data_IF_976228469069
#
_entry.id   IF_976228469069
#
_cell.length_a   1.000
_cell.length_b   1.000
_cell.length_c   1.000
_cell.angle_alpha   90.00
_cell.angle_beta   90.00
_cell.angle_gamma   90.00
#
_symmetry.space_group_name_H-M   'P 1'
#
loop_
_entity.id
_entity.type
_entity.pdbx_description
1 polymer ?
#
# COMPACT_ATOMS: atom_id res chain seq x y z
N UNK A 1 43.23 59.97 -36.77
CA UNK A 1 41.92 59.87 -35.47
C UNK A 1 41.18 58.67 -36.04
N UNK A 2 40.53 58.63 -37.45
CA UNK A 2 39.82 57.98 -37.45
C UNK A 2 40.15 56.34 -37.83
N UNK A 3 41.36 56.07 -37.64
CA UNK A 3 42.10 54.59 -37.74
C UNK A 3 41.97 54.09 -36.27
N UNK A 4 42.26 55.24 -35.23
CA UNK A 4 41.95 54.54 -33.87
C UNK A 4 40.23 54.31 -33.55
N UNK A 5 39.44 54.91 -34.36
CA UNK A 5 38.00 54.52 -33.84
C UNK A 5 37.74 53.59 -34.58
N UNK A 6 38.35 53.42 -35.92
CA UNK A 6 37.74 51.52 -36.38
C UNK A 6 38.49 51.05 -35.85
N UNK A 7 39.59 51.05 -34.82
CA UNK A 7 40.01 49.72 -34.15
C UNK A 7 39.50 49.30 -33.09
N UNK A 8 39.08 50.36 -32.38
CA UNK A 8 38.37 50.57 -31.43
C UNK A 8 36.86 50.04 -31.40
N UNK A 9 35.92 50.13 -32.48
CA UNK A 9 34.43 49.64 -32.81
C UNK A 9 34.59 48.01 -33.30
N UNK A 10 36.18 48.11 -34.37
CA UNK A 10 36.36 46.11 -34.11
C UNK A 10 36.24 45.33 -33.18
N UNK A 11 37.72 46.29 -31.93
CA UNK A 11 37.29 45.43 -30.51
C UNK A 11 36.00 45.56 -30.11
N UNK A 12 35.38 46.48 -29.89
CA UNK A 12 33.75 46.22 -29.57
C UNK A 12 33.21 45.13 -29.99
N UNK A 13 33.01 45.24 -31.71
CA UNK A 13 32.15 44.21 -32.02
C UNK A 13 32.58 42.67 -31.75
N UNK A 14 34.17 42.91 -31.67
CA UNK A 14 34.51 41.41 -31.18
C UNK A 14 34.55 41.13 -29.64
N UNK A 15 33.87 41.78 -28.95
CA UNK A 15 33.51 41.60 -27.91
C UNK A 15 32.03 41.04 -27.32
N UNK A 16 31.29 41.89 -28.49
CA UNK A 16 29.86 41.50 -28.57
C UNK A 16 29.79 40.37 -28.93
N UNK A 17 30.40 40.14 -29.95
CA UNK A 17 30.22 38.79 -30.72
C UNK A 17 30.81 37.59 -29.71
N UNK A 18 31.86 37.80 -29.29
CA UNK A 18 32.48 36.85 -27.92
C UNK A 18 31.45 36.71 -27.15
N UNK A 19 31.00 37.91 -26.15
CA UNK A 19 30.31 37.86 -25.33
C UNK A 19 28.99 36.97 -25.40
N UNK A 20 28.44 37.62 -26.70
CA UNK A 20 26.97 36.31 -27.30
C UNK A 20 27.21 34.98 -27.53
N UNK A 21 28.56 35.02 -28.19
CA UNK A 21 28.49 33.19 -28.52
C UNK A 21 28.93 32.19 -27.03
N UNK A 22 29.65 33.02 -25.74
CA UNK A 22 29.58 32.31 -24.35
C UNK A 22 28.80 32.65 -24.25
N UNK A 23 27.43 33.61 -24.11
CA UNK A 23 26.28 33.62 -23.55
C UNK A 23 24.78 32.70 -24.23
N UNK A 24 25.20 32.49 -25.05
CA UNK A 24 24.27 32.23 -25.57
C UNK A 24 24.59 30.16 -26.26
N UNK A 25 25.71 30.09 -26.19
CA UNK A 25 26.70 28.78 -26.79
C UNK A 25 27.34 28.12 -25.86
N UNK A 26 28.23 28.74 -25.26
CA UNK A 26 29.13 28.37 -24.55
C UNK A 26 28.29 27.93 -22.60
N UNK A 27 28.06 29.01 -22.46
CA UNK A 27 27.21 28.83 -21.00
C UNK A 27 26.01 27.94 -20.51
N UNK A 28 25.53 27.74 -21.64
CA UNK A 28 24.56 26.80 -21.89
C UNK A 28 24.45 25.48 -22.23
N UNK A 29 25.55 25.22 -22.90
CA UNK A 29 25.94 23.98 -23.32
C UNK A 29 27.37 23.67 -21.86
N UNK A 30 27.65 24.22 -21.20
CA UNK A 30 28.45 24.01 -19.37
C UNK A 30 27.64 23.89 -18.67
N UNK A 31 26.31 24.63 -18.84
CA UNK A 31 25.53 24.36 -17.51
C UNK A 31 24.49 22.85 -18.01
N UNK A 32 24.78 22.68 -18.85
CA UNK A 32 23.64 21.42 -19.58
C UNK A 32 24.52 20.67 -19.27
N UNK A 33 25.98 20.15 -19.68
CA UNK A 33 26.91 18.90 -19.07
C UNK A 33 27.07 18.82 -17.64
N UNK A 34 26.98 20.02 -16.49
CA UNK A 34 27.27 20.14 -15.03
C UNK A 34 25.98 19.51 -14.65
N UNK A 35 24.56 19.76 -15.45
CA UNK A 35 23.31 19.11 -14.96
C UNK A 35 23.16 17.06 -15.10
N UNK A 36 24.00 17.10 -15.82
CA UNK A 36 24.09 15.66 -16.36
C UNK A 36 24.90 14.90 -15.59
N UNK A 37 26.39 15.49 -14.89
CA UNK A 37 27.29 15.10 -14.39
C UNK A 37 26.82 15.04 -12.62
N UNK A 38 26.06 16.26 -12.30
CA UNK A 38 25.07 16.06 -10.80
C UNK A 38 24.14 15.23 -10.89
N UNK A 39 23.33 14.69 -11.29
CA UNK A 39 22.38 14.02 -11.77
C UNK A 39 22.89 12.41 -11.51
N UNK A 40 23.78 12.10 -12.42
CA UNK A 40 24.17 10.68 -12.89
C UNK A 40 24.38 10.92 -10.90
N UNK A 41 23.86 9.09 -10.68
CA UNK A 41 24.28 8.11 -9.20
C UNK A 41 25.44 8.04 -9.51
N UNK A 42 26.81 8.79 -8.69
CA UNK A 42 28.13 7.78 -8.35
C UNK A 42 28.38 8.26 -7.14
N UNK A 43 28.67 7.05 -6.87
CA UNK A 43 29.61 7.16 -5.39
C UNK A 43 30.71 7.65 -5.04
N UNK A 44 30.10 8.57 -3.47
CA UNK A 44 31.14 9.59 -3.11
C UNK A 44 30.53 10.80 -3.92
N UNK A 45 29.65 10.96 -4.86
CA UNK A 45 29.18 12.35 -5.17
C UNK A 45 28.08 13.15 -3.88
N UNK A 46 28.31 14.08 -3.76
CA UNK A 46 26.75 14.85 -3.16
C UNK A 46 25.21 14.09 -3.73
N UNK A 47 25.39 14.53 -5.16
CA UNK A 47 23.73 14.00 -5.25
C UNK A 47 24.04 11.92 -4.85
N UNK A 48 24.60 11.09 -4.79
CA UNK A 48 24.67 9.70 -4.29
C UNK A 48 24.65 10.20 -2.97
N UNK A 49 25.03 10.94 -2.00
CA UNK A 49 24.86 11.19 -0.74
C UNK A 49 23.21 11.46 -0.12
N UNK A 50 22.73 12.62 -0.58
CA UNK A 50 20.82 12.49 -0.99
C UNK A 50 20.22 12.03 -1.65
N UNK A 51 20.84 10.36 -2.50
CA UNK A 51 19.87 9.68 -2.85
C UNK A 51 20.06 8.51 -1.92
N UNK A 52 21.13 8.13 -0.90
CA UNK A 52 21.40 7.40 0.17
C UNK A 52 20.46 7.59 1.30
N UNK A 53 20.30 9.14 1.54
CA UNK A 53 19.87 9.57 2.65
C UNK A 53 19.56 10.75 2.22
N UNK A 54 17.85 10.96 2.70
CA UNK A 54 16.99 12.36 2.77
C UNK A 54 17.98 13.17 3.08
N UNK A 55 17.86 14.41 2.70
CA UNK A 55 19.00 15.25 4.06
C UNK A 55 17.93 16.27 4.80
N UNK A 56 16.54 16.07 4.42
CA UNK A 56 15.68 16.86 5.62
C UNK A 56 14.55 15.30 5.39
N UNK A 57 14.03 14.97 7.19
CA UNK A 57 13.17 14.13 6.88
C UNK A 57 12.05 14.84 6.51
N UNK A 58 11.00 13.55 6.07
CA UNK A 58 9.43 14.56 5.41
C UNK A 58 8.78 13.91 6.43
N UNK A 59 7.43 15.26 6.59
CA UNK A 59 6.18 15.30 7.62
C UNK A 59 5.80 14.28 7.33
N UNK A 60 5.35 13.28 8.05
CA UNK A 60 4.12 12.31 8.08
C UNK A 60 3.02 12.67 8.94
N UNK A 61 2.21 13.28 8.35
CA UNK A 61 0.85 13.56 8.91
C UNK A 61 -0.14 12.39 8.91
N UNK A 62 -0.80 11.86 10.27
CA UNK A 62 -2.05 11.10 10.54
C UNK A 62 -3.33 11.47 10.78
N UNK A 63 -3.90 11.54 10.27
CA UNK A 63 -5.75 11.65 10.87
C UNK A 63 -6.22 10.38 10.90
N UNK A 64 -7.05 10.44 11.78
CA UNK A 64 -7.57 9.31 12.05
C UNK A 64 -9.31 9.46 12.71
N UNK A 65 -10.36 9.04 11.95
CA UNK A 65 -11.38 9.14 12.31
C UNK A 65 -11.73 8.39 13.53
N UNK A 66 -11.93 9.12 14.17
CA UNK A 66 -12.60 8.72 15.79
C UNK A 66 -14.16 8.86 15.79
N UNK A 67 -15.01 7.08 15.79
CA UNK A 67 -15.81 7.08 16.10
C UNK A 67 -16.93 7.20 17.12
N UNK A 68 -17.68 8.38 17.79
CA UNK A 68 -18.79 8.75 18.35
C UNK A 68 -19.73 7.27 18.89
N UNK A 69 -20.06 6.72 17.80
CA UNK A 69 -21.04 6.50 17.85
C UNK A 69 -21.17 4.81 17.74
N UNK A 70 -20.39 3.70 18.19
CA UNK A 70 -20.42 2.73 18.01
C UNK A 70 -21.52 1.45 18.04
N UNK A 71 -22.14 1.34 19.36
CA UNK A 71 -23.14 0.81 19.52
C UNK A 71 -24.36 1.13 18.46
N UNK A 72 -24.69 2.24 17.70
CA UNK A 72 -25.18 2.37 17.17
C UNK A 72 -25.08 2.09 15.78
N UNK A 73 -24.04 2.27 15.48
CA UNK A 73 -23.81 1.18 14.17
C UNK A 73 -23.31 0.24 14.13
N UNK A 74 -23.54 -0.57 15.58
CA UNK A 74 -23.56 -2.11 15.39
C UNK A 74 -25.21 -2.72 14.98
N UNK A 75 -26.10 -1.61 15.41
CA UNK A 75 -27.26 -1.44 15.23
C UNK A 75 -27.98 -1.70 14.26
N UNK A 76 -26.75 -1.54 13.06
CA UNK A 76 -27.09 -0.82 11.67
C UNK A 76 -27.56 0.53 11.35
N UNK A 77 -27.17 1.33 12.31
CA UNK A 77 -27.27 2.88 12.07
C UNK A 77 -25.34 3.43 11.22
N UNK A 78 -26.03 5.09 10.71
CA UNK A 78 -25.23 5.49 10.25
C UNK A 78 -23.59 6.08 10.94
N UNK A 79 -22.61 5.49 10.59
CA UNK A 79 -21.24 5.98 11.40
C UNK A 79 -21.51 7.45 11.52
N UNK A 80 -21.18 8.14 12.97
CA UNK A 80 -20.57 9.21 12.76
C UNK A 80 -19.07 9.17 13.50
N UNK A 81 -18.48 10.01 12.54
CA UNK A 81 -17.20 9.86 12.65
C UNK A 81 -16.18 11.51 12.91
N UNK A 82 -14.98 11.60 13.55
CA UNK A 82 -14.63 13.12 13.93
C UNK A 82 -13.34 13.09 13.81
N UNK A 83 -12.59 13.90 12.97
CA UNK A 83 -11.44 12.89 12.11
C UNK A 83 -10.47 14.22 13.71
N UNK A 84 -9.55 13.47 14.00
CA UNK A 84 -8.57 13.63 15.05
C UNK A 84 -6.79 13.77 14.59
N UNK A 85 -6.26 14.54 14.75
CA UNK A 85 -4.99 14.87 14.08
C UNK A 85 -4.44 16.40 13.77
N UNK A 86 -3.34 16.92 13.46
CA UNK A 86 -2.77 15.57 12.23
C UNK A 86 -1.56 15.34 13.86
N UNK A 87 -1.53 13.44 14.02
CA UNK A 87 -0.08 12.86 14.51
C UNK A 87 0.83 13.18 13.80
N UNK A 88 1.52 13.93 14.27
CA UNK A 88 3.20 13.99 13.08
C UNK A 88 4.34 13.82 13.25
N UNK A 89 4.75 13.12 12.63
CA UNK A 89 5.83 12.16 12.75
C UNK A 89 7.09 12.34 11.65
N UNK A 90 8.71 12.39 12.08
CA UNK A 90 9.42 12.87 11.29
C UNK A 90 9.64 11.58 10.37
N UNK A 91 9.78 11.48 8.95
CA UNK A 91 9.74 10.30 8.44
C UNK A 91 11.19 10.43 8.14
N UNK A 92 11.94 9.49 8.11
CA UNK A 92 13.66 9.71 7.92
C UNK A 92 13.55 8.20 6.71
N UNK A 93 14.09 8.55 5.83
CA UNK A 93 14.31 7.48 4.43
C UNK A 93 15.47 6.98 4.09
N UNK A 94 16.48 6.15 4.69
CA UNK A 94 17.57 5.46 3.88
C UNK A 94 17.40 4.23 2.88
N UNK A 95 18.63 4.64 1.79
CA UNK A 95 18.72 3.47 1.24
C UNK A 95 20.07 2.51 1.53
N UNK A 96 19.73 0.96 1.81
CA UNK A 96 20.55 0.00 2.27
C UNK A 96 21.51 -0.80 1.17
N UNK A 97 22.08 -1.90 1.74
CA UNK A 97 22.66 -2.73 1.10
C UNK A 97 22.97 -2.11 -0.49
N UNK A 98 23.18 -1.15 -0.85
CA UNK A 98 23.40 -0.23 -2.13
C UNK A 98 25.09 -0.88 -2.38
N UNK A 99 24.30 -1.31 -4.25
CA UNK A 99 25.15 -2.22 -4.87
C UNK A 99 25.38 -1.82 -6.32
N UNK A 100 26.82 -1.21 -7.19
CA UNK A 100 26.39 -0.75 -8.66
C UNK A 100 26.85 -1.91 -9.39
N UNK A 101 26.16 -2.26 -10.50
CA UNK A 101 26.55 -3.37 -11.55
C UNK A 101 28.26 -2.99 -11.72
N UNK A 102 28.47 -4.18 -12.40
CA UNK A 102 29.92 -4.49 -13.23
C UNK A 102 30.23 -2.94 -13.99
N UNK A 103 29.66 -2.71 -14.59
CA UNK A 103 29.48 -1.61 -16.02
C UNK A 103 28.90 -0.60 -15.14
N UNK A 104 28.73 -0.36 -13.86
CA UNK A 104 27.96 1.09 -13.55
C UNK A 104 26.70 1.44 -13.51
N UNK A 105 26.40 0.73 -14.88
CA UNK A 105 25.14 1.71 -15.19
C UNK A 105 23.98 1.41 -14.50
N UNK A 106 23.69 0.38 -13.41
CA UNK A 106 22.66 0.44 -12.50
C UNK A 106 23.07 0.09 -11.27
N UNK A 107 22.17 0.44 -9.85
CA UNK A 107 22.67 0.32 -8.51
C UNK A 107 21.29 -0.55 -8.11
N UNK A 108 21.62 -1.33 -7.38
CA UNK A 108 20.71 -2.15 -6.30
C UNK A 108 20.95 -1.83 -4.96
N UNK A 109 19.21 -1.47 -4.35
CA UNK A 109 19.32 -0.97 -2.99
C UNK A 109 18.09 -1.49 -2.44
N UNK A 110 18.10 -2.03 -0.88
CA UNK A 110 17.00 -1.94 0.04
C UNK A 110 16.38 -0.26 0.77
N UNK A 111 15.38 -0.04 0.77
CA UNK A 111 15.14 0.89 1.33
C UNK A 111 14.62 0.85 2.84
N UNK A 112 14.96 1.42 3.88
CA UNK A 112 13.87 1.70 5.17
C UNK A 112 13.72 2.86 5.53
N UNK A 113 12.18 2.68 6.07
CA UNK A 113 12.17 4.51 6.66
C UNK A 113 12.27 3.74 8.75
N UNK A 114 12.19 5.48 8.85
CA UNK A 114 12.23 5.74 10.51
C UNK A 114 11.17 6.66 10.41
N UNK A 115 10.60 6.26 11.44
CA UNK A 115 8.79 7.04 11.47
C UNK A 115 9.59 7.44 13.49
N UNK A 116 9.34 8.83 13.88
CA UNK A 116 9.88 9.40 15.27
C UNK A 116 8.86 10.62 14.88
N UNK A 117 8.11 10.17 16.93
CA UNK A 117 6.48 11.15 16.63
C UNK A 117 7.17 12.77 17.15
N UNK A 118 6.98 13.32 16.57
CA UNK A 118 7.32 15.01 16.54
C UNK A 118 6.22 15.78 17.68
N UNK A 119 6.67 15.54 19.29
CA UNK A 119 4.88 16.25 19.74
C UNK A 119 4.81 17.54 20.02
N UNK A 120 6.35 18.14 19.33
CA UNK A 120 5.74 19.73 19.47
C UNK A 120 5.22 20.31 18.20
N UNK A 121 4.95 19.36 16.74
CA UNK A 121 4.43 20.00 16.09
C UNK A 121 2.79 19.33 16.01
N UNK A 122 2.71 18.30 16.99
CA UNK A 122 1.42 17.38 17.45
C UNK A 122 0.65 17.77 17.99
N UNK A 123 1.19 18.79 18.94
CA UNK A 123 0.91 19.58 20.34
C UNK A 123 -0.57 20.35 19.83
N UNK A 124 -1.71 20.41 20.92
CA UNK A 124 -2.13 19.58 22.31
C UNK A 124 -1.61 17.90 22.12
N UNK A 125 -1.75 17.68 20.86
CA UNK A 125 -2.23 16.13 20.69
C UNK A 125 -1.15 15.26 21.51
N UNK A 126 -1.53 13.88 21.45
CA UNK A 126 -0.21 13.05 21.95
C UNK A 126 -0.67 11.57 21.44
N UNK A 127 0.57 10.86 21.13
CA UNK A 127 -0.06 9.07 20.93
C UNK A 127 -0.45 8.79 21.82
N UNK A 128 -1.11 8.87 22.91
CA UNK A 128 -1.91 8.32 23.77
C UNK A 128 -3.21 8.64 23.71
N UNK A 129 -3.61 9.20 23.04
CA UNK A 129 -4.73 9.82 22.72
C UNK A 129 -5.63 9.19 22.99
N UNK A 130 -7.09 8.76 23.87
CA UNK A 130 -7.78 7.68 23.93
C UNK A 130 -8.85 7.73 22.29
N UNK A 131 -8.58 6.65 21.31
CA UNK A 131 -9.68 6.70 20.06
C UNK A 131 -10.26 6.12 19.91
N UNK A 132 -11.71 5.90 19.34
CA UNK A 132 -12.40 4.51 19.07
C UNK A 132 -12.10 4.18 17.53
N UNK A 133 -11.95 3.17 16.94
CA UNK A 133 -11.51 2.83 15.45
C UNK A 133 -11.85 1.72 15.13
N UNK A 134 -12.37 1.19 14.16
CA UNK A 134 -13.06 0.25 13.49
C UNK A 134 -11.58 -0.86 13.82
N UNK A 135 -12.25 -1.75 14.73
CA UNK A 135 -11.20 -3.27 15.07
C UNK A 135 -11.13 -3.86 13.52
N UNK A 136 -10.16 -3.41 12.32
CA UNK A 136 -9.71 -4.03 11.19
C UNK A 136 -9.40 -5.16 11.23
N UNK A 137 -8.73 -5.95 12.32
CA UNK A 137 -8.05 -7.31 12.25
C UNK A 137 -8.94 -8.15 12.57
N UNK A 138 -9.94 -8.06 13.62
CA UNK A 138 -11.13 -8.58 13.88
C UNK A 138 -12.40 -8.51 12.63
N UNK A 139 -12.53 -7.65 12.17
CA UNK A 139 -13.56 -7.62 11.01
C UNK A 139 -12.36 -8.12 9.64
N UNK A 140 -11.49 -8.23 9.38
CA UNK A 140 -10.84 -8.85 7.89
C UNK A 140 -10.93 -10.21 8.41
N UNK A 141 -10.54 -10.77 9.56
CA UNK A 141 -10.58 -12.44 9.76
C UNK A 141 -12.24 -12.13 10.09
N UNK A 142 -13.12 -11.94 10.38
CA UNK A 142 -14.69 -12.04 9.96
C UNK A 142 -14.89 -12.19 8.78
N UNK A 143 -14.68 -11.42 7.60
CA UNK A 143 -14.71 -11.74 6.68
C UNK A 143 -14.72 -12.76 6.17
N UNK A 144 -13.39 -13.23 6.44
CA UNK A 144 -12.96 -14.70 6.02
C UNK A 144 -12.97 -15.88 6.06
N UNK A 145 -13.30 -15.77 7.78
CA UNK A 145 -13.82 -16.98 8.70
C UNK A 145 -15.82 -16.96 8.26
N UNK A 146 -16.47 -15.46 7.24
CA UNK A 146 -17.66 -16.25 7.02
C UNK A 146 -17.34 -17.24 5.62
N UNK A 147 -16.25 -16.39 5.38
CA UNK A 147 -16.06 -17.51 3.73
C UNK A 147 -15.62 -19.14 4.08
N UNK A 148 -14.48 -19.14 4.98
CA UNK A 148 -14.02 -19.96 5.49
C UNK A 148 -14.83 -21.01 6.19
N UNK A 149 -15.90 -20.57 7.33
CA UNK A 149 -16.45 -21.27 8.49
C UNK A 149 -17.87 -22.16 7.46
N UNK A 150 -18.23 -21.51 6.31
CA UNK A 150 -19.13 -22.54 6.08
C UNK A 150 -17.99 -23.48 5.36
N UNK A 151 -17.29 -23.36 4.38
CA UNK A 151 -16.64 -24.68 3.88
C UNK A 151 -15.68 -25.70 5.29
N UNK A 152 -15.06 -25.00 6.12
CA UNK A 152 -15.07 -25.83 7.28
C UNK A 152 -15.93 -26.46 8.02
N UNK A 153 -16.94 -25.97 8.23
CA UNK A 153 -18.28 -26.91 8.87
C UNK A 153 -18.89 -27.45 7.61
N UNK A 154 -18.45 -27.01 6.78
CA UNK A 154 -19.05 -28.44 5.31
C UNK A 154 -18.32 -29.48 5.45
N UNK A 155 -17.23 -29.16 5.51
CA UNK A 155 -15.80 -30.58 5.48
C UNK A 155 -16.16 -31.12 6.76
N UNK A 156 -16.33 -30.24 7.53
CA UNK A 156 -16.58 -31.81 9.33
C UNK A 156 -18.02 -31.62 8.87
N UNK A 157 -18.72 -31.46 8.44
CA UNK A 157 -20.32 -32.29 8.39
C UNK A 157 -20.10 -33.30 7.45
N UNK A 158 -19.55 -32.86 6.31
CA UNK A 158 -18.84 -33.99 5.02
C UNK A 158 -18.38 -35.11 5.98
N UNK A 159 -16.97 -35.12 6.69
CA UNK A 159 -16.57 -36.16 7.22
C UNK A 159 -17.61 -37.25 8.56
N UNK A 160 -18.22 -36.17 9.23
CA UNK A 160 -19.20 -36.65 10.18
C UNK A 160 -20.18 -37.38 9.60
N UNK A 161 -20.97 -36.85 8.13
CA UNK A 161 -21.86 -37.69 7.83
C UNK A 161 -21.57 -38.65 6.84
N UNK A 162 -19.84 -38.59 6.37
CA UNK A 162 -19.59 -39.95 5.35
C UNK A 162 -19.37 -41.07 6.59
N UNK A 163 -18.93 -40.81 7.69
CA UNK A 163 -18.53 -41.90 8.64
C UNK A 163 -20.11 -42.88 9.44
N UNK A 164 -20.99 -41.77 9.51
CA UNK A 164 -22.39 -41.85 10.28
C UNK A 164 -23.53 -42.82 8.98
N UNK A 165 -22.94 -42.53 7.57
CA UNK A 165 -23.94 -42.89 6.45
C UNK A 165 -22.91 -44.13 5.97
N UNK A 166 -21.79 -44.84 6.66
CA UNK A 166 -21.42 -46.02 6.76
C UNK A 166 -22.40 -47.03 7.97
N UNK A 167 -22.88 -46.62 8.97
CA UNK A 167 -23.58 -47.14 9.66
C UNK A 167 -25.14 -47.34 8.78
N UNK A 168 -25.36 -48.89 8.89
CA UNK A 168 -26.34 -48.97 8.15
C UNK A 168 -27.89 -48.61 8.29
N UNK A 169 -27.89 -48.46 9.69
CA UNK A 169 -29.14 -48.51 10.87
C UNK A 169 -29.25 -47.06 10.41
N UNK A 170 -28.25 -45.90 10.67
CA UNK A 170 -28.31 -44.45 10.37
C UNK A 170 -28.99 -43.90 9.08
N UNK A 171 -28.22 -44.64 8.11
CA UNK A 171 -28.65 -44.19 6.44
C UNK A 171 -30.29 -44.69 6.27
N UNK A 172 -30.94 -45.79 7.66
CA UNK A 172 -32.46 -46.18 6.98
C UNK A 172 -33.01 -45.08 7.79
N UNK A 173 -32.95 -44.62 8.78
CA UNK A 173 -33.39 -43.57 9.74
C UNK A 173 -33.33 -42.14 9.02
N UNK A 174 -32.57 -41.83 8.26
CA UNK A 174 -32.12 -40.54 7.77
C UNK A 174 -33.21 -40.58 6.69
N UNK A 175 -33.43 -41.72 5.54
CA UNK A 175 -34.61 -41.91 4.64
C UNK A 175 -35.76 -41.39 5.70
N UNK A 176 -36.00 -42.35 6.27
CA UNK A 176 -37.36 -42.08 7.21
C UNK A 176 -37.46 -40.64 7.57
N UNK A 177 -36.52 -40.25 8.20
CA UNK A 177 -36.93 -38.72 8.44
C UNK A 177 -37.08 -38.05 7.81
N UNK A 178 -36.09 -37.84 6.41
CA UNK A 178 -36.90 -36.93 5.11
C UNK A 178 -37.46 -36.96 4.43
N UNK A 179 -38.30 -37.88 4.47
CA UNK A 179 -39.68 -38.04 4.32
C UNK A 179 -40.82 -38.51 4.73
N UNK A 180 -40.47 -38.44 6.07
CA UNK A 180 -41.64 -37.83 7.20
C UNK A 180 -41.47 -36.31 7.70
N UNK A 181 -40.46 -35.77 7.39
CA UNK A 181 -40.18 -34.06 7.78
C UNK A 181 -41.01 -33.50 6.97
N UNK A 182 -41.77 -32.40 7.27
CA UNK A 182 -42.34 -31.15 6.09
C UNK A 182 -40.90 -30.31 5.94
N UNK A 183 -40.87 -29.66 4.33
CA UNK A 183 -40.01 -28.83 3.84
C UNK A 183 -39.59 -27.57 5.41
N UNK A 184 -41.02 -27.12 5.52
CA UNK A 184 -40.81 -26.10 6.66
C UNK A 184 -39.89 -26.39 7.92
N UNK A 185 -40.28 -27.33 8.38
CA UNK A 185 -39.83 -27.99 9.41
C UNK A 185 -38.34 -28.08 9.09
N UNK A 186 -37.36 -28.56 7.91
CA UNK A 186 -36.15 -28.35 7.39
C UNK A 186 -35.53 -26.91 7.38
N UNK A 187 -36.45 -26.22 7.10
CA UNK A 187 -36.08 -24.16 6.88
C UNK A 187 -35.91 -24.17 8.45
N UNK A 188 -36.37 -24.72 9.17
CA UNK A 188 -36.19 -24.05 10.57
C UNK A 188 -35.21 -24.13 11.66
N UNK A 189 -34.81 -25.68 10.96
CA UNK A 189 -33.78 -26.46 11.26
C UNK A 189 -32.42 -25.89 10.67
N UNK A 190 -32.94 -25.48 9.78
CA UNK A 190 -31.03 -25.03 8.90
C UNK A 190 -30.82 -23.47 9.59
N UNK A 191 -32.34 -22.71 9.58
CA UNK A 191 -32.32 -21.52 10.81
C UNK A 191 -31.59 -21.70 12.07
N UNK A 192 -31.68 -22.76 12.95
CA UNK A 192 -31.19 -23.42 14.07
C UNK A 192 -30.25 -23.46 13.97
N UNK A 193 -29.84 -24.32 13.06
CA UNK A 193 -28.33 -24.14 12.64
C UNK A 193 -27.20 -23.25 12.23
N UNK A 194 -28.12 -22.35 12.04
CA UNK A 194 -27.12 -20.62 11.95
C UNK A 194 -27.05 -20.18 12.89
N UNK A 195 -27.70 -20.24 13.73
CA UNK A 195 -27.86 -19.93 15.01
C UNK A 195 -26.65 -20.23 15.93
N UNK A 196 -26.52 -21.55 16.45
CA UNK A 196 -25.29 -22.34 16.92
C UNK A 196 -24.01 -22.07 16.66
N UNK A 197 -23.87 -21.96 14.98
CA UNK A 197 -22.58 -21.60 14.42
C UNK A 197 -21.85 -19.97 15.00
N UNK A 198 -23.62 -18.91 14.98
CA UNK A 198 -23.17 -17.45 15.42
C UNK A 198 -22.59 -17.64 16.79
N UNK A 199 -22.84 -18.37 17.66
CA UNK A 199 -22.99 -18.46 19.24
C UNK A 199 -21.22 -19.00 19.32
N UNK A 200 -20.90 -20.29 18.22
CA UNK A 200 -19.76 -20.60 18.72
C UNK A 200 -18.55 -19.74 18.21
N UNK A 201 -18.53 -18.73 16.93
CA UNK A 201 -18.16 -17.70 16.62
C UNK A 201 -18.44 -16.69 17.81
N UNK A 202 -18.62 -16.51 18.29
CA UNK A 202 -18.80 -15.42 19.14
C UNK A 202 -17.99 -15.85 21.05
N UNK A 203 -18.49 -17.06 21.07
CA UNK A 203 -17.16 -17.64 22.18
C UNK A 203 -15.97 -17.36 22.01
N UNK A 204 -15.49 -17.96 20.46
CA UNK A 204 -14.27 -17.58 20.00
C UNK A 204 -13.54 -16.67 19.47
N UNK A 205 -14.06 -15.41 18.85
CA UNK A 205 -13.97 -14.13 19.19
C UNK A 205 -13.61 -13.60 20.38
N UNK A 206 -14.54 -13.89 21.61
CA UNK A 206 -14.17 -13.25 22.73
C UNK A 206 -12.79 -13.88 23.38
N UNK A 207 -12.50 -15.09 22.80
CA UNK A 207 -11.13 -15.83 23.60
C UNK A 207 -9.71 -15.18 22.69
N UNK A 208 -10.36 -15.06 21.22
CA UNK A 208 -8.96 -13.87 19.92
C UNK A 208 -8.99 -12.71 20.46
N UNK A 209 -9.92 -12.12 20.59
CA UNK A 209 -10.19 -10.52 20.69
C UNK A 209 -10.24 -9.82 21.87
N UNK A 210 -10.31 -10.81 22.74
CA UNK A 210 -10.38 -10.22 24.49
C UNK A 210 -11.44 -9.82 24.77
N UNK A 211 -12.49 -10.33 24.27
CA UNK A 211 -13.76 -9.56 24.78
C UNK A 211 -14.47 -8.35 24.05
N UNK A 212 -14.10 -8.18 22.71
CA UNK A 212 -14.37 -7.13 21.77
C UNK A 212 -15.75 -6.58 22.45
N UNK A 213 -16.27 -5.35 22.71
CA UNK A 213 -17.55 -4.92 23.41
C UNK A 213 -18.84 -4.69 22.03
N UNK A 214 -17.77 -4.61 21.14
CA UNK A 214 -18.30 -3.68 19.54
C UNK A 214 -17.44 -4.42 18.51
N UNK A 215 -17.98 -4.07 17.47
CA UNK A 215 -16.74 -3.99 16.01
C UNK A 215 -15.33 -2.97 15.73
N UNK A 216 -16.22 -2.38 17.03
CA UNK A 216 -14.93 -1.19 17.12
C UNK A 216 -14.04 -0.99 18.45
N UNK A 217 -12.76 -1.05 18.07
CA UNK A 217 -12.01 -1.27 19.52
C UNK A 217 -11.45 0.27 20.30
N UNK A 218 -10.81 0.52 21.25
CA UNK A 218 -10.38 1.32 21.88
C UNK A 218 -8.96 1.51 21.88
N UNK A 219 -8.19 2.53 21.78
CA UNK A 219 -6.66 2.32 21.52
C UNK A 219 -5.88 3.65 21.48
N UNK A 220 -4.98 3.91 21.47
CA UNK A 220 -4.36 5.05 21.02
C UNK A 220 -3.41 4.92 19.78
N UNK A 221 -3.17 6.34 19.39
CA UNK A 221 -2.68 6.32 17.96
C UNK A 221 -1.26 5.49 17.92
N UNK A 222 -0.12 5.54 18.92
CA UNK A 222 0.80 5.01 19.22
C UNK A 222 0.38 3.00 18.71
N UNK A 223 -0.07 2.86 19.68
CA UNK A 223 -0.75 1.45 19.40
C UNK A 223 -1.43 0.65 17.95
N UNK A 224 -2.11 1.65 17.70
CA UNK A 224 -2.58 1.48 16.10
C UNK A 224 -1.55 1.33 15.23
N UNK A 225 -0.93 2.63 15.24
CA UNK A 225 -0.04 2.67 14.05
C UNK A 225 0.99 2.00 14.06
N UNK A 226 1.79 1.45 15.65
CA UNK A 226 3.41 0.95 15.46
C UNK A 226 2.92 0.46 16.60
N UNK A 227 2.51 0.33 17.74
CA UNK A 227 3.33 -0.37 18.86
C UNK A 227 2.17 -1.92 18.58
N UNK A 228 0.69 -1.60 17.91
CA UNK A 228 0.17 -2.81 17.60
C UNK A 228 -1.15 -2.95 19.16
N UNK A 229 -2.11 -3.52 18.53
CA UNK A 229 -3.24 -4.35 19.32
C UNK A 229 -2.77 -4.92 19.52
N UNK A 230 -3.21 -6.17 20.87
CA UNK A 230 -3.06 -7.45 21.15
C UNK A 230 -4.23 -8.61 20.54
N UNK A 231 -4.00 -9.22 20.22
CA UNK A 231 -5.00 -10.59 19.85
C UNK A 231 -4.31 -12.17 20.30
N UNK A 232 -5.12 -13.20 20.19
CA UNK A 232 -4.45 -14.27 20.22
C UNK A 232 -3.55 -14.10 21.31
N UNK A 233 -3.49 -13.58 22.60
CA UNK A 233 -3.00 -14.22 23.88
C UNK A 233 -3.08 -14.88 24.40
N UNK A 234 -2.51 -16.11 24.55
CA UNK A 234 -2.99 -17.25 25.43
C UNK A 234 -4.05 -18.07 25.02
N UNK A 235 -4.09 -17.90 23.94
CA UNK A 235 -5.21 -18.91 23.73
C UNK A 235 -5.38 -20.69 23.59
N UNK A 236 -6.44 -21.10 23.68
CA UNK A 236 -6.29 -22.55 24.12
C UNK A 236 -7.88 -22.82 22.69
N UNK A 237 -7.87 -24.58 22.24
CA UNK A 237 -8.34 -25.15 21.31
C UNK A 237 -8.92 -24.54 19.99
N UNK A 238 -10.17 -24.07 19.95
CA UNK A 238 -10.40 -23.76 18.45
C UNK A 238 -9.78 -22.43 18.14
N UNK A 239 -10.03 -21.51 19.54
CA UNK A 239 -9.47 -20.12 18.90
C UNK A 239 -7.71 -20.46 18.49
N UNK A 240 -7.03 -21.02 18.97
CA UNK A 240 -5.89 -21.54 19.04
C UNK A 240 -5.28 -22.08 17.38
N UNK A 241 -6.32 -22.67 16.79
CA UNK A 241 -5.92 -23.22 15.48
C UNK A 241 -6.65 -22.29 14.71
N UNK A 242 -7.72 -21.32 14.97
CA UNK A 242 -7.97 -19.60 14.19
C UNK A 242 -6.47 -18.94 14.07
N UNK A 243 -6.10 -19.14 15.12
CA UNK A 243 -4.56 -17.86 15.77
C UNK A 243 -3.54 -18.42 14.22
N UNK A 244 -3.43 -19.73 14.42
CA UNK A 244 -2.83 -20.65 13.57
C UNK A 244 -3.16 -20.21 12.28
N UNK A 245 -3.98 -20.66 11.53
CA UNK A 245 -4.46 -19.88 9.97
C UNK A 245 -3.96 -18.57 9.95
N UNK A 246 -4.18 -17.63 11.23
CA UNK A 246 -4.12 -16.04 10.78
C UNK A 246 -2.68 -16.12 10.33
N UNK A 247 -1.70 -16.35 11.56
CA UNK A 247 -0.09 -16.50 11.63
C UNK A 247 -0.22 -17.00 9.66
N UNK A 248 -0.67 -18.07 9.24
CA UNK A 248 0.15 -18.34 8.43
C UNK A 248 -0.81 -17.77 6.91
N UNK A 249 -1.26 -16.57 7.10
CA UNK A 249 -1.61 -15.97 6.14
C UNK A 249 -0.65 -14.63 6.22
N UNK A 250 0.54 -14.59 7.14
CA UNK A 250 1.80 -14.15 6.73
C UNK A 250 1.17 -12.39 6.34
N UNK A 251 0.64 -11.43 7.12
CA UNK A 251 -0.22 -10.28 6.54
C UNK A 251 0.71 -9.43 7.07
N UNK A 252 1.81 -7.93 6.39
CA UNK A 252 3.02 -7.56 7.06
C UNK A 252 2.39 -6.57 8.09
N UNK A 253 0.88 -6.52 8.22
CA UNK A 253 0.09 -5.88 9.61
C UNK A 253 -0.01 -6.60 11.07
N UNK A 254 0.09 -7.57 10.68
CA UNK A 254 0.29 -8.51 11.89
C UNK A 254 1.72 -9.17 12.08
N UNK A 255 2.12 -8.90 13.63
CA UNK A 255 3.35 -9.92 14.11
C UNK A 255 3.15 -10.36 14.70
N UNK A 256 3.69 -11.47 15.07
CA UNK A 256 3.45 -12.65 15.71
C UNK A 256 4.62 -12.26 16.82
N UNK A 257 4.07 -12.45 18.49
CA UNK A 257 5.23 -12.68 19.42
C UNK A 257 5.94 -13.88 19.71
N UNK A 258 6.92 -13.95 20.31
CA UNK A 258 7.94 -14.99 20.70
C UNK A 258 6.91 -16.03 21.51
N UNK A 259 5.93 -15.71 22.53
CA UNK A 259 4.59 -16.26 23.11
C UNK A 259 3.86 -17.23 21.92
N UNK A 260 3.63 -17.08 20.89
CA UNK A 260 2.60 -17.37 19.92
C UNK A 260 1.23 -16.35 19.76
N UNK A 261 1.32 -14.96 21.04
CA UNK A 261 0.33 -13.74 20.76
C UNK A 261 0.75 -12.81 18.96
N UNK A 262 -0.61 -12.20 18.96
CA UNK A 262 -0.41 -11.23 17.93
C UNK A 262 -0.89 -9.77 18.62
N UNK A 263 0.08 -9.13 17.23
CA UNK A 263 -0.09 -7.52 17.26
C UNK A 263 -0.29 -6.97 16.13
N UNK A 264 -1.45 -6.25 16.07
CA UNK A 264 -2.21 -5.86 14.71
C UNK A 264 -1.68 -4.44 14.31
N UNK A 265 -1.15 -3.89 13.95
CA UNK A 265 -0.79 -2.16 13.66
C UNK A 265 -0.10 -2.25 11.69
N UNK A 266 -0.88 -0.69 11.72
CA UNK A 266 -0.83 -0.31 10.42
C UNK A 266 0.68 0.23 9.54
N UNK A 267 1.28 0.77 10.74
CA UNK A 267 2.85 0.58 9.67
C UNK A 267 3.85 0.46 11.03
N UNK A 268 4.13 -0.91 12.10
CA UNK A 268 5.32 -1.41 12.43
C UNK A 268 5.89 -2.27 11.28
N UNK A 269 5.64 -2.57 10.80
CA UNK A 269 6.12 -3.45 9.52
C UNK A 269 6.94 -2.51 8.51
N UNK A 270 6.87 -1.27 7.99
CA UNK A 270 7.40 0.02 7.55
C UNK A 270 8.76 -0.26 8.23
N UNK A 271 8.55 0.09 9.88
CA UNK A 271 9.15 1.22 10.59
C UNK A 271 10.93 -0.26 10.71
N UNK A 272 11.97 0.59 10.83
CA UNK A 272 12.98 -0.35 10.41
C UNK A 272 13.24 -1.49 9.67
N UNK A 273 12.56 -1.79 8.62
CA UNK A 273 12.44 -2.96 7.58
C UNK A 273 12.92 -2.77 6.18
N UNK A 274 12.80 -3.21 5.66
CA UNK A 274 13.28 -4.02 3.99
C UNK A 274 12.30 -3.96 3.67
N UNK A 275 11.46 -2.63 2.68
CA UNK A 275 10.76 -3.02 1.57
C UNK A 275 10.92 -3.31 0.44
N UNK A 276 11.87 -4.29 0.23
CA UNK A 276 11.95 -5.04 -0.68
C UNK A 276 13.44 -4.50 -1.51
N UNK A 277 14.05 -5.22 -2.60
CA UNK A 277 15.35 -4.95 -3.74
C UNK A 277 14.62 -3.69 -4.59
N UNK A 278 15.01 -2.62 -4.94
CA UNK A 278 14.98 -1.48 -5.98
C UNK A 278 16.40 -2.43 -6.80
N UNK A 279 15.73 -2.16 -8.30
CA UNK A 279 16.82 -1.91 -9.38
C UNK A 279 16.62 -0.61 -10.31
N UNK A 280 17.95 0.03 -10.09
CA UNK A 280 17.39 1.56 -10.74
C UNK A 280 18.72 1.96 -11.77
N UNK A 281 18.42 2.26 -12.38
CA UNK A 281 19.43 3.27 -13.25
C UNK A 281 20.11 4.55 -12.81
N UNK A 282 21.42 3.99 -12.96
CA UNK A 282 22.43 5.45 -12.83
C UNK A 282 22.66 6.86 -12.86
N UNK A 283 22.34 6.76 -14.70
CA UNK A 283 22.53 7.45 -15.48
C UNK A 283 23.64 7.83 -16.38
N UNK A 284 24.83 6.80 -15.92
CA UNK A 284 26.01 6.50 -16.63
C UNK A 284 25.97 6.31 -18.16
N UNK A 285 24.54 5.77 -18.24
CA UNK A 285 24.55 5.41 -19.66
C UNK A 285 23.77 6.73 -20.59
N UNK A 286 23.07 6.96 -19.80
CA UNK A 286 21.43 7.95 -20.14
C UNK A 286 21.34 8.75 -18.78
N UNK A 287 21.48 10.21 -19.04
CA UNK A 287 21.27 10.42 -17.91
C UNK A 287 19.27 11.00 -17.55
N UNK A 288 19.04 10.79 -19.01
CA UNK A 288 17.95 11.05 -18.85
C UNK A 288 16.54 9.71 -18.28
N UNK A 289 17.60 8.55 -18.35
CA UNK A 289 17.06 7.51 -17.46
C UNK A 289 17.17 7.22 -15.73
N UNK A 290 17.97 8.30 -15.23
CA UNK A 290 18.69 8.53 -13.99
C UNK A 290 17.61 8.34 -12.57
N UNK A 291 18.00 7.09 -11.98
CA UNK A 291 16.62 6.75 -11.19
C UNK A 291 15.15 6.47 -11.27
N UNK A 292 15.57 5.85 -12.81
CA UNK A 292 14.28 4.84 -13.40
C UNK A 292 14.19 3.05 -12.72
N UNK A 293 13.10 2.93 -11.77
CA UNK A 293 13.22 1.54 -11.74
C UNK A 293 13.37 1.02 -12.97
N UNK A 294 13.81 -0.29 -12.79
CA UNK A 294 14.14 -1.65 -14.05
C UNK A 294 13.42 -2.86 -12.73
N UNK A 295 13.60 -2.84 -12.11
CA UNK A 295 13.31 -4.03 -11.39
C UNK A 295 13.12 -3.93 -9.76
N UNK A 296 12.08 -4.54 -9.21
CA UNK A 296 11.59 -4.37 -7.75
C UNK A 296 12.07 -5.83 -7.70
N UNK A 297 12.34 -6.56 -6.45
CA UNK A 297 12.52 -7.74 -6.22
C UNK A 297 12.56 -8.16 -7.07
N UNK A 298 13.44 -8.36 -8.21
CA UNK A 298 13.78 -8.80 -9.17
C UNK A 298 13.00 -9.04 -10.48
N UNK A 299 11.54 -8.22 -10.08
CA UNK A 299 10.75 -8.35 -11.59
C UNK A 299 10.40 -6.51 -12.09
N UNK A 300 10.18 -6.60 -12.98
CA UNK A 300 9.79 -5.55 -13.89
C UNK A 300 8.04 -5.59 -13.90
N UNK A 301 7.05 -6.34 -13.63
CA UNK A 301 6.03 -6.85 -13.36
C UNK A 301 5.73 -6.93 -12.07
N UNK A 302 4.37 -6.67 -11.50
CA UNK A 302 4.25 -7.22 -9.97
C UNK A 302 3.07 -8.39 -11.08
N UNK A 303 2.74 -9.55 -9.55
CA UNK A 303 1.84 -10.23 -9.69
C UNK A 303 0.56 -9.90 -8.73
N UNK A 304 0.30 -9.03 -8.70
CA UNK A 304 -0.65 -8.42 -7.82
C UNK A 304 -2.31 -8.50 -8.15
N UNK A 305 -2.25 -7.99 -9.37
CA UNK A 305 -3.27 -7.33 -10.19
C UNK A 305 -3.86 -8.40 -11.45
N UNK A 306 -4.90 -8.52 -11.32
CA UNK A 306 -5.57 -9.49 -12.34
C UNK A 306 -4.99 -9.45 -13.74
N UNK A 307 -4.79 -10.52 -13.73
CA UNK A 307 -4.64 -11.02 -15.81
C UNK A 307 -5.50 -11.13 -16.42
N UNK A 308 -6.48 -9.93 -16.94
CA UNK A 308 -8.12 -10.06 -17.97
C UNK A 308 -7.79 -10.97 -18.70
N UNK A 309 -8.53 -11.73 -18.59
CA UNK A 309 -8.60 -13.03 -20.00
C UNK A 309 -9.12 -12.05 -21.53
N UNK A 310 -9.40 -10.95 -21.51
CA UNK A 310 -9.98 -10.34 -22.39
C UNK A 310 -8.12 -9.36 -23.47
N UNK A 311 -7.36 -9.68 -22.88
CA UNK A 311 -6.70 -9.13 -24.16
C UNK A 311 -5.74 -7.61 -23.77
N UNK A 312 -5.91 -7.33 -22.73
CA UNK A 312 -4.96 -5.81 -22.26
C UNK A 312 -4.38 -6.02 -20.48
N UNK A 313 -3.92 -7.44 -20.73
CA UNK A 313 -3.85 -7.79 -19.17
C UNK A 313 -2.14 -7.61 -18.57
N UNK A 314 -1.29 -6.53 -19.13
CA UNK A 314 -0.17 -6.39 -18.82
C UNK A 314 0.26 -4.94 -18.24
N UNK A 315 -1.01 -4.09 -18.15
CA UNK A 315 -0.79 -2.48 -18.04
C UNK A 315 -0.61 -2.15 -15.95
N UNK A 316 -1.48 -3.06 -15.59
CA UNK A 316 -2.13 -2.63 -14.01
C UNK A 316 -0.88 -3.48 -13.17
N UNK A 317 0.01 -4.56 -13.87
CA UNK A 317 0.83 -5.20 -13.38
C UNK A 317 2.14 -4.09 -13.21
N UNK A 318 2.45 -3.48 -14.46
CA UNK A 318 3.67 -3.05 -14.78
C UNK A 318 4.34 -2.04 -13.96
N UNK A 319 5.89 -2.06 -13.67
CA UNK A 319 6.25 -1.33 -12.63
C UNK A 319 7.30 -0.48 -13.43
N UNK A 320 6.30 0.55 -13.54
CA UNK A 320 7.46 1.99 -14.31
C UNK A 320 7.75 3.67 -13.23
N UNK A 321 8.35 4.07 -13.83
CA UNK A 321 8.97 5.33 -12.93
C UNK A 321 9.95 5.19 -11.91
N UNK A 322 9.71 6.22 -11.06
CA UNK A 322 11.10 6.35 -10.01
C UNK A 322 10.14 6.03 -8.72
N UNK A 323 11.00 5.95 -7.45
CA UNK A 323 10.41 6.05 -6.31
C UNK A 323 9.74 7.51 -5.98
N UNK A 324 9.60 8.31 -7.12
CA UNK A 324 9.15 9.79 -6.61
C UNK A 324 10.48 10.36 -5.56
N UNK A 325 11.25 9.85 -5.11
CA UNK A 325 11.96 10.82 -4.33
C UNK A 325 12.98 11.79 -4.97
N UNK A 326 12.85 11.35 -6.58
CA UNK A 326 14.05 11.88 -7.95
C UNK A 326 13.50 11.70 -9.05
N UNK A 327 13.81 12.20 -9.99
CA UNK A 327 13.16 12.40 -11.28
C UNK A 327 14.62 12.76 -12.16
N UNK A 328 14.78 12.00 -13.75
CA UNK A 328 15.84 12.68 -14.66
C UNK A 328 15.92 14.11 -14.78
N UNK A 329 16.82 14.52 -15.11
CA UNK A 329 17.15 16.05 -15.81
C UNK A 329 16.10 16.40 -16.53
N UNK A 330 16.32 17.54 -17.09
CA UNK A 330 15.51 18.10 -18.07
C UNK A 330 14.28 18.09 -18.17
N UNK A 331 13.38 18.06 -17.25
CA UNK A 331 11.84 18.13 -16.92
C UNK A 331 10.72 19.27 -17.50
N UNK A 332 11.63 20.26 -18.46
CA UNK A 332 10.82 21.36 -18.75
C UNK A 332 9.74 20.88 -19.75
N UNK A 333 8.37 21.18 -20.18
CA UNK A 333 7.42 20.66 -21.06
C UNK A 333 6.94 18.89 -20.99
N UNK A 334 7.28 18.54 -19.70
CA UNK A 334 6.89 16.90 -19.47
C UNK A 334 5.45 17.15 -18.58
N UNK A 335 4.45 16.54 -19.60
CA UNK A 335 2.89 16.77 -19.09
C UNK A 335 2.57 15.28 -18.26
N UNK A 336 3.38 14.73 -18.23
CA UNK A 336 2.77 13.42 -17.56
C UNK A 336 4.16 12.37 -17.12
N UNK A 337 4.02 12.21 -15.72
CA UNK A 337 4.95 11.29 -15.20
C UNK A 337 4.74 10.20 -14.47
N UNK A 338 5.40 9.15 -13.92
CA UNK A 338 5.21 7.86 -13.13
C UNK A 338 5.88 7.75 -11.64
N UNK A 339 5.12 7.67 -11.10
CA UNK A 339 5.60 7.28 -9.50
C UNK A 339 5.06 5.80 -9.76
N UNK A 340 6.23 4.69 -9.17
CA UNK A 340 5.64 3.14 -8.78
C UNK A 340 6.15 3.57 -7.27
N UNK A 341 4.75 2.61 -6.46
CA UNK A 341 4.71 2.49 -4.99
C UNK A 341 4.49 1.35 -4.57
N UNK A 342 5.14 0.96 -3.97
CA UNK A 342 5.79 -0.82 -2.88
C UNK A 342 4.36 -0.79 -2.11
N UNK A 343 3.75 0.28 -1.39
CA UNK A 343 3.18 0.48 -0.65
C UNK A 343 1.45 0.30 -1.01
N UNK A 344 1.10 0.81 -2.49
CA UNK A 344 0.15 0.28 -2.85
C UNK A 344 0.09 -0.64 -4.02
N UNK A 345 1.15 -1.20 -4.00
CA UNK A 345 1.52 -2.59 -5.14
C UNK A 345 1.04 -2.05 -6.35
N UNK A 346 1.30 -0.61 -7.00
CA UNK A 346 1.45 0.19 -8.54
C UNK A 346 2.27 1.16 -8.73
N UNK A 347 1.76 1.24 -9.70
CA UNK A 347 2.69 2.88 -11.12
C UNK A 347 0.95 3.59 -11.10
N UNK A 348 1.69 4.66 -10.53
CA UNK A 348 1.06 6.12 -10.61
C UNK A 348 1.20 7.07 -11.31
N UNK A 349 -0.07 7.48 -12.13
CA UNK A 349 0.46 8.32 -13.06
C UNK A 349 0.23 10.07 -12.41
N UNK A 350 1.17 11.07 -12.92
CA UNK A 350 1.18 12.38 -12.11
C UNK A 350 1.25 13.12 -13.48
N UNK A 351 0.48 14.14 -13.49
CA UNK A 351 -0.05 14.61 -14.62
C UNK A 351 0.20 16.84 -13.96
N UNK A 352 1.07 17.40 -14.90
CA UNK A 352 1.63 18.54 -14.80
C UNK A 352 0.16 19.14 -14.84
N UNK A 353 0.26 20.48 -13.22
CA UNK A 353 -1.06 21.65 -13.19
C UNK A 353 -0.82 22.70 -13.12
N UNK A 354 0.48 23.07 -13.51
CA UNK A 354 1.29 24.43 -13.39
C UNK A 354 2.59 24.96 -13.08
N UNK A 355 3.05 25.96 -12.97
CA UNK A 355 4.31 26.01 -12.10
C UNK A 355 3.72 26.90 -11.08
N UNK A 356 5.10 26.65 -10.17
CA UNK A 356 4.99 26.82 -8.59
C UNK A 356 6.84 27.60 -8.25
N UNK A 357 6.77 27.92 -6.61
CA UNK A 357 8.12 28.09 -6.50
C UNK A 357 8.00 27.25 -4.98
N UNK A 358 9.43 27.01 -4.85
CA UNK A 358 9.62 26.47 -3.13
C UNK A 358 11.12 27.02 -2.87
N UNK A 359 11.08 28.02 -2.12
CA UNK A 359 12.26 29.04 -1.62
C UNK A 359 12.83 29.43 -2.47
N UNK A 360 12.13 30.02 -3.06
CA UNK A 360 12.50 30.96 -4.34
C UNK A 360 12.85 30.24 -5.64
N UNK A 361 13.08 28.63 -5.32
CA UNK A 361 13.02 28.23 -7.07
C UNK A 361 12.25 27.36 -7.19
N UNK A 362 12.36 28.18 -8.48
CA UNK A 362 11.08 27.71 -9.67
C UNK A 362 11.04 26.11 -9.87
N UNK A 363 9.66 25.58 -9.88
CA UNK A 363 9.65 24.21 -9.56
C UNK A 363 7.88 23.76 -10.68
N UNK A 364 7.70 22.83 -11.24
CA UNK A 364 6.63 22.37 -11.82
C UNK A 364 6.00 21.10 -10.70
N UNK A 365 4.64 22.20 -10.84
CA UNK A 365 3.31 21.20 -9.69
C UNK A 365 3.05 19.87 -10.43
N UNK A 366 3.25 18.61 -10.29
CA UNK A 366 2.42 18.04 -10.38
C UNK A 366 1.50 17.05 -9.64
N UNK A 367 0.29 16.43 -9.90
CA UNK A 367 -0.72 15.94 -9.11
C UNK A 367 -1.14 14.67 -9.78
N UNK A 368 -1.66 13.66 -9.08
CA UNK A 368 -2.33 12.55 -9.30
C UNK A 368 -3.00 12.40 -9.84
N UNK A 369 -2.79 11.89 -11.54
CA UNK A 369 -4.05 11.74 -12.83
C UNK A 369 -5.15 10.91 -12.21
N UNK A 370 -6.33 11.54 -12.68
CA UNK A 370 -7.62 10.80 -12.47
C UNK A 370 -7.70 8.78 -12.34
N UNK A 371 -6.93 8.27 -12.97
CA UNK A 371 -6.57 6.80 -12.80
C UNK A 371 -6.07 6.14 -12.12
N UNK A 372 -6.09 7.29 -10.77
CA UNK A 372 -5.06 6.67 -9.74
C UNK A 372 -6.49 6.26 -8.81
N UNK A 373 -7.57 6.86 -8.42
CA UNK A 373 -8.71 6.45 -8.02
C UNK A 373 -9.93 6.74 -8.73
N UNK A 374 -9.74 7.68 -9.38
CA UNK A 374 -11.71 8.17 -9.92
C UNK A 374 -12.02 7.32 -11.18
N UNK A 375 -11.09 6.71 -11.92
CA UNK A 375 -11.33 6.75 -13.55
C UNK A 375 -10.53 5.00 -13.12
N UNK A 376 -11.36 3.85 -12.45
CA UNK A 376 -10.67 2.69 -12.85
C UNK A 376 -11.81 1.75 -13.14
N UNK A 377 -12.08 1.46 -14.25
CA UNK A 377 -12.58 -0.18 -15.04
C UNK A 377 -12.47 -0.23 -16.41
N UNK A 378 -13.28 -1.05 -16.78
CA UNK A 378 -12.94 -1.38 -18.62
C UNK A 378 -13.15 -0.17 -19.23
N UNK A 379 -13.95 0.82 -19.46
CA UNK A 379 -13.96 2.21 -19.76
C UNK A 379 -12.93 2.73 -19.77
N UNK A 380 -12.06 2.85 -18.87
CA UNK A 380 -10.39 2.85 -19.10
C UNK A 380 -8.83 2.68 -19.29
N UNK A 381 -9.73 0.87 -19.50
CA UNK A 381 -8.40 -0.09 -19.86
C UNK A 381 -7.58 -0.51 -18.57
N UNK A 382 -8.35 -0.40 -17.49
CA UNK A 382 -7.60 -0.91 -16.31
C UNK A 382 -8.65 -1.82 -15.43
N UNK A 383 -9.14 -2.12 -15.93
CA UNK A 383 -10.41 -3.36 -14.81
C UNK A 383 -9.70 -3.82 -14.68
N UNK A 384 -8.35 -4.49 -14.66
CA UNK A 384 -7.39 -5.93 -13.63
C UNK A 384 -7.02 -5.34 -12.84
N UNK A 385 -7.60 -3.61 -11.80
CA UNK A 385 -7.26 -3.29 -10.97
C UNK A 385 -8.39 -3.43 -9.62
N UNK A 386 -9.97 -4.28 -10.47
CA UNK A 386 -10.94 -4.58 -9.98
C UNK A 386 -11.18 -6.04 -9.55
N UNK A 387 -10.46 -6.31 -8.60
CA UNK A 387 -10.28 -7.55 -8.13
C UNK A 387 -11.62 -8.40 -7.15
N UNK A 388 -12.26 -7.44 -7.00
CA UNK A 388 -13.46 -7.70 -6.25
C UNK A 388 -13.65 -9.22 -5.72
N UNK A 389 -12.33 -8.84 -4.43
CA UNK A 389 -11.96 -10.20 -3.36
C UNK A 389 -12.81 -9.75 -2.01
N UNK A 390 -13.50 -8.75 -1.84
CA UNK A 390 -13.62 -8.18 -0.54
C UNK A 390 -14.99 -8.53 -0.37
N UNK A 391 -15.54 -9.46 0.58
CA UNK A 391 -17.02 -10.24 0.06
C UNK A 391 -17.93 -8.89 0.76
N UNK A 392 -19.01 -9.31 0.09
CA UNK A 392 -20.15 -8.14 -0.19
C UNK A 392 -19.93 -6.61 0.02
N UNK A 393 -18.93 -6.29 -0.77
CA UNK A 393 -17.92 -5.18 -1.11
C UNK A 393 -19.36 -3.99 -1.38
N UNK A 394 -19.32 -2.55 -1.57
CA UNK A 394 -20.04 -2.30 -2.66
C UNK A 394 -19.31 -1.84 -3.99
N UNK A 395 -19.77 -2.73 -4.93
CA UNK A 395 -19.24 -2.87 -6.10
C UNK A 395 -20.14 -1.47 -7.50
N UNK A 396 -19.96 -1.40 -8.25
CA UNK A 396 -20.64 -1.19 -9.26
C UNK A 396 -20.66 -2.77 -10.37
N UNK A 397 -21.38 -2.56 -11.24
CA UNK A 397 -21.77 -4.25 -12.08
C UNK A 397 -20.74 -4.67 -12.65
N UNK A 398 -19.84 -3.57 -12.88
CA UNK A 398 -18.13 -4.55 -13.72
C UNK A 398 -17.55 -4.84 -12.60
N UNK A 399 -17.42 -5.18 -11.19
CA UNK A 399 -16.94 -5.58 -10.04
C UNK A 399 -16.15 -4.43 -9.73
N UNK A 400 -16.07 -3.42 -9.98
CA UNK A 400 -15.07 -2.63 -9.55
C UNK A 400 -15.52 -1.31 -8.45
N UNK A 401 -14.64 -1.17 -7.71
CA UNK A 401 -15.33 -0.15 -6.44
C UNK A 401 -16.01 1.39 -7.19
N UNK A 402 -16.47 2.20 -6.41
CA UNK A 402 -16.85 3.20 -6.70
C UNK A 402 -15.59 4.65 -6.45
N UNK A 403 -16.15 5.32 -7.32
CA UNK A 403 -14.97 6.71 -7.45
C UNK A 403 -14.02 6.39 -5.78
N UNK A 404 -13.03 6.56 -6.26
CA UNK A 404 -12.58 7.27 -4.91
C UNK A 404 -11.98 6.08 -3.97
N UNK A 405 -12.35 4.75 -4.63
CA UNK A 405 -11.68 3.32 -4.03
C UNK A 405 -11.19 2.73 -4.93
N UNK A 406 -10.22 1.56 -4.18
CA UNK A 406 -9.36 0.50 -4.34
C UNK A 406 -9.19 -0.58 -3.70
N UNK A 407 -9.30 -1.53 -4.19
CA UNK A 407 -9.12 -3.20 -2.89
C UNK A 407 -7.79 -3.31 -3.02
N UNK A 408 -7.40 -3.26 -2.47
CA UNK A 408 -5.85 -3.37 -1.62
C UNK A 408 -5.67 -4.76 -1.48
N UNK A 409 -6.46 -5.92 -1.22
CA UNK A 409 -6.36 -7.05 -0.86
C UNK A 409 -5.88 -7.82 -1.49
N UNK A 410 -5.16 -8.12 -2.79
CA UNK A 410 -4.02 -8.66 -3.14
C UNK A 410 -2.77 -8.49 -2.94
N UNK A 411 -2.45 -6.68 -2.58
CA UNK A 411 -0.94 -5.94 -2.30
C UNK A 411 -1.00 -6.69 -0.62
N UNK A 412 -1.57 -6.44 0.28
CA UNK A 412 -1.78 -7.04 1.69
C UNK A 412 -1.51 -8.49 2.07
N UNK A 413 -2.22 -8.92 1.35
CA UNK A 413 -2.20 -10.56 1.27
C UNK A 413 -1.28 -11.83 0.78
N UNK A 414 -0.80 -12.49 1.25
CA UNK A 414 0.00 -13.57 0.53
C UNK A 414 -0.99 -14.90 0.16
N UNK A 415 -1.45 -14.57 -1.04
CA UNK A 415 -2.48 -15.97 -1.55
C UNK A 415 -1.21 -16.60 -1.90
N UNK A 416 -1.52 -18.12 -1.41
CA UNK A 416 -1.10 -19.18 -2.00
C UNK A 416 -2.12 -20.06 -2.72
N UNK A 417 -3.12 -19.88 -2.23
CA UNK A 417 -4.74 -20.77 -1.96
C UNK A 417 -5.77 -20.57 -2.53
N UNK A 418 -5.91 -19.22 -2.99
CA UNK A 418 -7.32 -19.17 -3.85
C UNK A 418 -6.92 -18.99 -5.24
N UNK A 419 -7.46 -20.17 -5.93
CA UNK A 419 -7.51 -20.04 -7.55
C UNK A 419 -6.33 -21.10 -8.10
N UNK A 420 -6.49 -22.47 -7.74
CA UNK A 420 -6.12 -23.77 -8.81
C UNK A 420 -7.61 -24.19 -8.95
#
# INVERSE_FOLDING_TARGET
>A
MVQCTLVLAGIGVFMAVGGALLGWVVFPGAVHDKIIENTELRQGTPQFKRFEALPQPLDFKVFIFNVTNPYEVQMGKRPRVVEVGPYIYFQYRQKDNIRFSRDRSKVHFSQQQLYVFDAESSYPLTENDPLMVLNMHMNSILQIIDNQAKETITNFRSDVNNTLEKIPIVRVIKRIIEKTTPIQSILQIAEDETYDSLRLINVELNRIFGRPDSMFLRTTPKEFLFDGVPFCVNVIGIAKAICKEIEKRNTKTIRVLPDGSMKFSFFNHKNMTEDGIYTINTGVKNALETQMIEFWNGKNMLDKWSNSSRGSSMTCNKIEGTDGSGYPPFREGVQRMTIFSSDICRTVDIKYVGSSSYEGIPAARYVTDDNFLNKIGPEHNNDCYCVNRIPKAIVKANGCLYEGALDLSTCFGKCRSCGA
#
